data_IF_277047910617
#
_entry.id   IF_277047910617
#
_cell.length_a   1.000
_cell.length_b   1.000
_cell.length_c   1.000
_cell.angle_alpha   90.00
_cell.angle_beta   90.00
_cell.angle_gamma   90.00
#
_symmetry.space_group_name_H-M   'P 1'
#
loop_
_entity.id
_entity.type
_entity.pdbx_description
1 polymer ?
#
# COMPACT_ATOMS: atom_id res chain seq x y z
N UNK A 1 25.11 5.73 -40.44
CA UNK A 1 23.89 6.07 -40.09
C UNK A 1 23.59 4.73 -39.25
N UNK A 2 24.26 5.37 -37.79
CA UNK A 2 23.40 4.55 -36.31
C UNK A 2 22.24 5.84 -35.61
N UNK A 3 21.14 4.80 -35.73
CA UNK A 3 19.38 4.92 -35.07
C UNK A 3 19.67 4.37 -34.04
N UNK A 4 20.26 4.56 -32.73
CA UNK A 4 19.57 3.36 -31.57
C UNK A 4 19.87 4.41 -30.84
N UNK A 5 19.35 5.83 -30.10
CA UNK A 5 18.76 6.48 -29.26
C UNK A 5 17.22 5.34 -28.77
N UNK A 6 17.81 3.91 -28.09
CA UNK A 6 16.90 3.11 -27.44
C UNK A 6 17.17 3.91 -26.02
N UNK A 7 15.81 4.75 -25.38
CA UNK A 7 16.12 5.04 -24.01
C UNK A 7 16.03 4.11 -23.20
N UNK A 8 17.19 3.56 -22.68
CA UNK A 8 16.97 2.61 -21.69
C UNK A 8 16.06 2.97 -19.88
N UNK A 9 14.87 2.62 -20.54
CA UNK A 9 14.09 3.05 -18.91
C UNK A 9 14.66 2.44 -18.16
N UNK A 10 15.34 2.75 -17.11
CA UNK A 10 16.18 2.11 -16.00
C UNK A 10 15.20 1.42 -15.24
N UNK A 11 15.55 0.55 -15.39
CA UNK A 11 14.54 -0.99 -14.91
C UNK A 11 14.70 -0.06 -13.21
N UNK A 12 13.11 0.03 -12.73
CA UNK A 12 12.71 0.24 -11.30
C UNK A 12 13.60 -0.28 -10.43
N UNK A 13 14.88 -0.10 -9.84
CA UNK A 13 15.55 -0.97 -8.51
C UNK A 13 14.23 -1.40 -7.34
N UNK A 14 13.38 -2.34 -7.81
CA UNK A 14 12.92 -3.15 -7.04
C UNK A 14 13.43 -2.42 -5.13
N UNK A 15 14.73 -3.05 -4.70
CA UNK A 15 14.69 -2.62 -3.57
C UNK A 15 15.16 -1.21 -3.06
N UNK A 16 15.30 -0.42 -4.11
CA UNK A 16 15.10 1.14 -3.49
C UNK A 16 13.65 1.28 -3.29
N UNK A 17 13.01 0.86 -4.24
CA UNK A 17 11.18 0.98 -4.04
C UNK A 17 10.89 0.09 -2.67
N UNK A 18 10.78 -0.41 -2.30
CA UNK A 18 10.95 -1.85 -1.22
C UNK A 18 11.38 -1.09 -0.44
N UNK A 19 12.68 -0.36 -0.10
CA UNK A 19 13.17 0.70 1.26
C UNK A 19 12.13 1.57 1.34
N UNK A 20 11.80 2.45 0.20
CA UNK A 20 10.76 3.99 0.67
C UNK A 20 9.20 3.31 0.93
N UNK A 21 8.96 1.92 0.87
CA UNK A 21 7.25 1.67 1.04
C UNK A 21 7.50 1.20 2.52
N UNK A 22 8.40 0.71 2.84
CA UNK A 22 8.98 0.66 4.54
C UNK A 22 8.91 1.44 5.11
N UNK A 23 10.22 2.41 4.61
CA UNK A 23 10.11 4.12 5.53
C UNK A 23 9.20 4.65 5.64
N UNK A 24 8.13 4.71 4.46
CA UNK A 24 6.95 5.72 4.55
C UNK A 24 5.62 4.89 5.59
N UNK A 25 5.94 3.77 5.41
CA UNK A 25 4.82 3.04 6.01
C UNK A 25 4.97 3.02 7.58
N UNK A 26 6.73 2.80 7.82
CA UNK A 26 6.56 2.95 8.99
C UNK A 26 7.38 4.46 10.00
N UNK A 27 7.16 5.27 9.12
CA UNK A 27 6.83 7.13 9.81
C UNK A 27 5.59 7.30 9.73
N UNK A 28 4.11 6.35 9.01
CA UNK A 28 2.94 6.81 9.54
C UNK A 28 2.50 6.02 10.69
N UNK A 29 3.02 4.82 10.96
CA UNK A 29 2.69 4.07 11.88
C UNK A 29 3.34 4.61 13.28
N UNK A 30 4.42 5.06 13.41
CA UNK A 30 5.09 6.09 14.12
C UNK A 30 4.49 7.09 14.35
N UNK A 31 3.21 7.89 13.66
CA UNK A 31 3.27 9.03 13.62
C UNK A 31 1.57 9.20 14.21
N UNK A 32 1.29 7.54 14.45
CA UNK A 32 -0.26 7.19 14.70
C UNK A 32 -1.70 7.82 13.71
N UNK A 33 -0.90 7.91 12.57
CA UNK A 33 -1.38 7.97 10.97
C UNK A 33 -2.10 6.29 10.75
N UNK A 34 -1.62 6.15 11.04
CA UNK A 34 -2.20 4.16 10.34
C UNK A 34 -2.10 3.49 11.56
N UNK A 35 -2.58 2.47 11.39
CA UNK A 35 -3.04 1.22 12.73
C UNK A 35 -3.04 -0.06 12.32
N UNK A 36 -2.06 -1.04 12.49
CA UNK A 36 -2.10 -2.49 12.06
C UNK A 36 -2.38 -3.25 12.65
N UNK A 37 -3.62 -4.20 13.25
CA UNK A 37 -3.91 -5.38 13.99
C UNK A 37 -4.19 -6.25 13.40
N UNK A 38 -3.27 -6.91 13.34
CA UNK A 38 -3.11 -8.20 12.64
C UNK A 38 -3.66 -8.35 10.79
N UNK A 39 -4.72 -8.56 10.51
CA UNK A 39 -5.10 -8.41 8.78
C UNK A 39 -6.41 -7.14 8.64
N UNK A 40 -6.18 -6.09 9.61
CA UNK A 40 -7.08 -5.37 9.94
C UNK A 40 -6.25 -3.92 9.98
N UNK A 41 -6.40 -2.93 8.84
CA UNK A 41 -5.57 -1.98 8.69
C UNK A 41 -6.87 -0.25 9.11
N UNK A 42 -6.01 0.24 10.41
CA UNK A 42 -7.12 1.19 10.40
C UNK A 42 -6.46 2.78 9.68
N UNK A 43 -6.88 3.46 9.39
CA UNK A 43 -6.59 4.57 8.82
C UNK A 43 -7.72 5.89 8.30
N UNK A 44 -7.59 6.90 8.03
CA UNK A 44 -7.86 8.07 7.40
C UNK A 44 -8.02 8.15 6.24
N UNK A 45 -9.26 7.98 5.89
CA UNK A 45 -9.60 8.30 4.34
C UNK A 45 -8.47 9.16 3.54
N UNK A 46 -8.80 10.30 4.38
CA UNK A 46 -8.21 11.52 3.56
C UNK A 46 -6.25 11.46 3.57
N UNK A 47 -5.86 10.45 3.75
CA UNK A 47 -4.50 10.12 3.25
C UNK A 47 -4.56 9.75 2.26
N UNK A 48 -5.63 9.25 1.52
CA UNK A 48 -5.63 9.11 -0.01
C UNK A 48 -6.25 9.81 -0.32
N UNK A 49 -5.45 10.97 -1.67
CA UNK A 49 -5.94 11.71 -2.60
C UNK A 49 -6.50 11.31 -3.52
N UNK A 50 -6.45 10.09 -4.61
CA UNK A 50 -7.55 9.72 -5.39
C UNK A 50 -7.72 8.12 -5.00
N UNK A 51 -9.01 7.39 -6.00
CA UNK A 51 -8.86 6.16 -6.44
C UNK A 51 -7.06 5.18 -6.52
N UNK A 52 -6.97 5.86 -7.89
CA UNK A 52 -5.46 5.29 -8.49
C UNK A 52 -4.20 4.97 -7.24
N UNK A 53 -4.18 6.30 -6.37
CA UNK A 53 -3.11 6.55 -5.24
C UNK A 53 -3.65 5.78 -3.87
N UNK A 54 -5.21 5.17 -3.49
CA UNK A 54 -5.65 4.87 -3.00
C UNK A 54 -5.41 3.27 -3.08
N UNK A 55 -5.49 2.55 -4.26
CA UNK A 55 -5.43 1.09 -4.80
C UNK A 55 -4.05 0.89 -4.94
N UNK A 56 -2.68 1.88 -4.84
CA UNK A 56 -1.74 1.18 -5.43
C UNK A 56 -0.67 1.21 -3.71
N UNK A 57 -1.24 2.04 -2.78
CA UNK A 57 -1.23 2.35 -1.73
C UNK A 57 -1.93 0.86 -0.91
N UNK A 58 -3.06 0.74 -1.27
CA UNK A 58 -3.09 -0.81 -0.34
C UNK A 58 -2.19 -1.79 -0.84
N UNK A 59 -1.67 -1.63 -2.23
CA UNK A 59 -0.50 -2.93 -2.86
C UNK A 59 0.56 -2.69 -1.90
N UNK A 60 0.95 -1.27 -2.08
CA UNK A 60 2.40 -0.96 -1.31
C UNK A 60 2.26 -1.59 0.28
N UNK A 61 0.91 -1.58 1.16
CA UNK A 61 0.81 -2.03 1.93
C UNK A 61 0.70 -3.70 2.57
N UNK A 62 0.32 -4.00 1.84
CA UNK A 62 0.28 -5.84 1.55
C UNK A 62 1.57 -5.76 1.06
N UNK A 63 2.56 -5.60 0.46
CA UNK A 63 4.47 -5.40 0.80
C UNK A 63 4.40 -5.56 1.62
N UNK A 64 4.66 -4.52 2.28
CA UNK A 64 4.89 -4.33 3.87
C UNK A 64 4.54 -5.28 4.77
N UNK A 65 3.33 -5.80 5.07
CA UNK A 65 2.72 -6.55 5.79
C UNK A 65 3.50 -7.59 5.73
N UNK A 66 4.05 -8.18 4.22
CA UNK A 66 4.50 -9.68 4.36
C UNK A 66 5.83 -9.52 4.67
N UNK A 67 6.62 -8.67 4.32
CA UNK A 67 8.24 -7.85 4.37
C UNK A 67 8.48 -8.23 5.82
N UNK A 68 7.54 -7.48 6.73
CA UNK A 68 7.62 -6.96 8.13
C UNK A 68 6.79 -7.52 9.19
N UNK A 69 5.87 -8.35 8.83
CA UNK A 69 4.36 -8.48 9.67
C UNK A 69 4.48 -10.33 9.57
N UNK A 70 5.24 -10.97 8.65
CA UNK A 70 5.36 -12.21 8.00
C UNK A 70 4.15 -12.79 7.63
N UNK A 71 3.24 -12.13 6.80
CA UNK A 71 1.83 -12.45 6.38
C UNK A 71 2.03 -13.28 4.80
N UNK A 72 1.79 -14.38 4.91
CA UNK A 72 1.75 -14.79 3.73
C UNK A 72 1.30 -13.78 2.25
N UNK A 73 1.53 -14.28 1.01
CA UNK A 73 0.98 -13.75 -0.20
C UNK A 73 -0.48 -13.78 -0.44
N UNK A 74 -1.35 -14.71 0.15
CA UNK A 74 -2.82 -15.25 0.24
C UNK A 74 -3.63 -14.39 1.27
N UNK A 75 -3.31 -13.85 2.36
CA UNK A 75 -3.48 -13.48 3.67
C UNK A 75 -4.42 -12.10 2.86
N UNK A 76 -5.37 -11.68 3.49
CA UNK A 76 -5.97 -10.71 3.36
C UNK A 76 -5.85 -9.48 4.14
N UNK A 77 -5.84 -8.41 3.53
CA UNK A 77 -5.93 -7.40 4.23
C UNK A 77 -7.28 -6.08 4.27
N UNK A 78 -7.83 -6.23 5.56
CA UNK A 78 -9.34 -5.55 5.83
C UNK A 78 -8.59 -3.82 6.22
N UNK A 79 -9.33 -2.96 5.48
CA UNK A 79 -8.96 -1.26 5.63
C UNK A 79 -10.20 -0.96 6.22
N UNK A 80 -9.93 0.15 7.38
CA UNK A 80 -11.37 0.26 8.27
C UNK A 80 -10.73 1.61 8.82
N UNK A 81 -12.06 2.79 8.93
CA UNK A 81 -11.92 4.01 8.95
C UNK A 81 -11.08 3.77 10.06
N UNK A 82 -10.05 4.83 10.82
CA UNK A 82 -9.22 5.13 12.15
C UNK A 82 -10.75 5.09 13.28
N UNK A 83 -11.67 5.67 13.59
CA UNK A 83 -12.42 5.93 14.58
C UNK A 83 -13.62 5.47 14.41
N UNK A 84 -14.15 5.60 13.22
CA UNK A 84 -16.03 4.37 12.81
C UNK A 84 -15.58 3.06 13.05
N UNK A 85 -14.49 2.70 12.66
CA UNK A 85 -14.29 1.41 12.05
C UNK A 85 -15.03 0.65 10.73
N UNK A 86 -15.66 1.61 10.26
CA UNK A 86 -16.47 1.37 9.02
C UNK A 86 -15.34 1.15 8.12
N UNK A 87 -16.03 0.18 7.08
CA UNK A 87 -14.90 -0.47 6.08
C UNK A 87 -14.89 0.18 4.85
N UNK A 88 -13.39 0.72 4.58
CA UNK A 88 -12.91 1.55 3.61
C UNK A 88 -12.51 0.77 2.17
N UNK A 89 -12.37 -0.70 2.27
CA UNK A 89 -11.58 -1.38 1.39
C UNK A 89 -11.06 -2.82 2.07
N UNK A 90 -10.50 -3.33 0.70
CA UNK A 90 -9.84 -4.60 1.24
C UNK A 90 -8.66 -5.31 0.34
N UNK A 91 -7.96 -5.80 0.32
CA UNK A 91 -6.86 -6.79 -0.28
C UNK A 91 -7.10 -7.91 -0.61
N UNK A 92 -7.64 -8.34 -1.36
CA UNK A 92 -7.62 -10.21 -1.07
C UNK A 92 -7.67 -10.60 -2.59
N UNK A 93 -6.92 -12.03 -3.13
CA UNK A 93 -7.08 -12.84 -4.09
C UNK A 93 -6.25 -11.44 -5.22
N UNK A 94 -4.93 -10.98 -4.72
CA UNK A 94 -4.25 -10.23 -5.30
C UNK A 94 -4.71 -8.70 -5.88
N UNK A 95 -6.10 -8.42 -5.29
CA UNK A 95 -6.60 -7.40 -6.38
C UNK A 95 -7.40 -6.86 -5.06
N UNK A 96 -7.31 -5.36 -5.12
CA UNK A 96 -7.49 -4.23 -3.99
C UNK A 96 -8.92 -3.78 -4.48
N UNK A 97 -9.84 -3.19 -3.74
CA UNK A 97 -10.78 -2.65 -3.40
C UNK A 97 -11.10 -1.84 -2.81
N UNK A 98 -11.95 -1.09 -3.27
CA UNK A 98 -12.34 0.88 -2.20
C UNK A 98 -13.74 0.31 -2.30
N UNK A 99 -14.47 0.70 -1.28
CA UNK A 99 -15.70 -0.07 -0.57
C UNK A 99 -16.47 1.95 -0.67
N UNK A 100 -15.25 3.21 -0.15
CA UNK A 100 -15.82 4.69 -0.61
C UNK A 100 -15.56 5.04 -1.86
N UNK A 101 -16.33 5.84 -1.88
CA UNK A 101 -15.76 7.26 -2.73
C UNK A 101 -14.75 8.56 -3.02
N UNK A 102 -14.48 9.06 -4.27
CA UNK A 102 -13.76 10.06 -3.53
C UNK A 102 -14.57 11.41 -4.34
#
# INVERSE_FOLDING_TARGET
MIYANKKVQQSKNTAAQTAKIIANVMALEEKNLIRISGQEIFLYPELWKDKISALNWIKCLHLYCMLKKRFKESDPLYFKHFSTEEPLGSYKNKKARLLIDF
#
